data_IF_781096945822
#
_entry.id   IF_781096945822
#
_cell.length_a   1.000
_cell.length_b   1.000
_cell.length_c   1.000
_cell.angle_alpha   90.00
_cell.angle_beta   90.00
_cell.angle_gamma   90.00
#
_symmetry.space_group_name_H-M   'P 1'
#
loop_
_entity.id
_entity.type
_entity.pdbx_description
1 polymer ?
#
# COMPACT_ATOMS: atom_id res chain seq x y z
N UNK A 1 -9.50 20.53 0.90
CA UNK A 1 -10.53 19.40 0.70
C UNK A 1 -9.29 18.61 1.27
N UNK A 2 -9.21 17.30 1.66
CA UNK A 2 -8.31 16.11 1.75
C UNK A 2 -8.76 14.75 0.88
N UNK A 3 -7.75 14.17 0.36
CA UNK A 3 -7.66 13.18 -0.31
C UNK A 3 -6.62 12.23 0.13
N UNK A 4 -6.99 11.08 -0.16
CA UNK A 4 -5.77 9.72 0.58
C UNK A 4 -6.16 8.52 -0.47
N UNK A 5 -4.73 8.04 -0.45
CA UNK A 5 -4.44 6.94 -1.13
C UNK A 5 -5.05 5.44 -0.36
N UNK A 6 -5.35 5.16 -1.41
CA UNK A 6 -5.90 3.23 -0.72
C UNK A 6 -5.24 2.83 -1.43
N UNK A 7 -4.05 1.79 -0.98
CA UNK A 7 -3.16 1.41 -1.70
C UNK A 7 -3.53 -0.08 -1.70
N UNK A 8 -2.88 -0.73 -3.31
CA UNK A 8 -3.66 -2.22 -3.35
C UNK A 8 -2.52 -2.95 -2.72
N UNK A 9 -3.06 -3.86 -1.94
CA UNK A 9 -1.96 -4.95 -1.20
C UNK A 9 -2.38 -6.38 -1.39
N UNK A 10 -3.83 -6.70 -2.41
CA UNK A 10 -4.18 -7.97 -2.84
C UNK A 10 -4.26 -8.07 -3.92
N UNK A 11 -3.41 -9.32 -4.66
CA UNK A 11 -3.12 -9.46 -5.57
C UNK A 11 -3.94 -10.89 -6.35
N UNK A 12 -3.82 -11.36 -7.74
CA UNK A 12 -4.38 -12.79 -8.29
C UNK A 12 -3.05 -13.81 -7.75
N UNK A 13 -3.63 -14.86 -7.97
CA UNK A 13 -2.40 -16.24 -7.71
C UNK A 13 -1.62 -15.96 -8.97
N UNK A 14 -0.25 -16.76 -9.08
CA UNK A 14 0.87 -16.35 -10.02
C UNK A 14 1.38 -14.93 -10.08
N UNK A 15 0.87 -13.99 -9.32
CA UNK A 15 1.65 -12.79 -9.42
C UNK A 15 3.14 -13.15 -8.03
N UNK A 16 4.29 -12.51 -8.61
CA UNK A 16 5.14 -12.97 -8.00
C UNK A 16 5.02 -11.19 -6.96
N UNK A 17 4.89 -11.46 -5.47
CA UNK A 17 4.51 -10.08 -4.82
C UNK A 17 5.69 -9.58 -4.54
N UNK A 18 6.99 -10.36 -4.07
CA UNK A 18 8.39 -9.00 -4.59
C UNK A 18 8.70 -7.76 -5.41
N UNK A 19 8.04 -8.70 -6.62
CA UNK A 19 8.07 -7.49 -7.64
C UNK A 19 7.35 -6.73 -7.72
N UNK A 20 5.63 -6.03 -6.76
CA UNK A 20 4.93 -5.54 -6.22
C UNK A 20 5.92 -4.44 -5.69
N UNK A 21 6.70 -4.85 -4.84
CA UNK A 21 7.13 -4.07 -3.72
C UNK A 21 7.44 -2.55 -3.83
N UNK A 22 8.02 -2.33 -5.28
CA UNK A 22 8.91 -1.61 -5.47
C UNK A 22 7.78 -0.95 -6.09
N UNK A 23 6.28 -1.36 -6.93
CA UNK A 23 5.67 -0.73 -7.30
C UNK A 23 4.48 0.24 -6.37
N UNK A 24 5.01 -0.76 -5.11
CA UNK A 24 3.95 0.49 -4.05
C UNK A 24 4.10 1.62 -3.56
N UNK A 25 5.75 1.41 -3.44
CA UNK A 25 6.75 2.36 -3.11
C UNK A 25 6.54 3.31 -3.54
N UNK A 26 6.85 3.70 -5.53
CA UNK A 26 6.67 4.20 -6.33
C UNK A 26 5.09 5.21 -5.92
N UNK A 27 4.02 4.21 -5.91
CA UNK A 27 2.77 5.04 -5.66
C UNK A 27 2.67 5.59 -4.31
N UNK A 28 3.25 5.43 -3.51
CA UNK A 28 3.21 5.89 -2.17
C UNK A 28 3.82 7.52 -2.33
N UNK A 29 5.22 7.46 -3.04
CA UNK A 29 6.30 8.44 -3.38
C UNK A 29 4.97 9.39 -4.09
N UNK A 30 4.65 8.75 -5.08
CA UNK A 30 3.74 10.02 -6.45
C UNK A 30 2.92 10.41 -5.58
N UNK A 31 2.17 9.86 -4.58
CA UNK A 31 0.89 10.06 -3.71
C UNK A 31 1.47 11.38 -2.89
N UNK A 32 2.25 11.43 -2.28
CA UNK A 32 2.73 11.98 -1.32
C UNK A 32 3.54 13.44 -2.18
N UNK A 33 4.06 13.44 -3.46
CA UNK A 33 4.43 14.78 -4.24
C UNK A 33 2.93 15.15 -4.68
N UNK A 34 2.02 14.59 -4.87
CA UNK A 34 0.68 15.14 -5.37
C UNK A 34 0.21 15.96 -4.19
N UNK A 35 0.26 15.97 -3.24
CA UNK A 35 0.18 15.90 -2.07
C UNK A 35 -0.98 15.44 -1.38
N UNK A 36 -1.36 13.78 -1.18
CA UNK A 36 -1.98 13.47 -0.64
C UNK A 36 -2.14 13.47 1.16
N UNK A 37 -3.10 13.33 1.45
CA UNK A 37 -2.89 13.83 3.03
C UNK A 37 -2.87 12.20 3.82
N UNK A 38 -3.23 11.31 3.53
CA UNK A 38 -3.56 10.14 3.95
C UNK A 38 -3.24 9.01 2.94
N UNK A 39 -2.32 7.80 3.95
CA UNK A 39 -2.33 6.70 3.32
C UNK A 39 -3.35 5.47 3.70
N UNK A 40 -4.05 4.34 3.28
CA UNK A 40 -4.81 3.67 3.96
C UNK A 40 -4.58 1.98 3.19
N UNK A 41 -4.77 1.51 4.07
CA UNK A 41 -4.27 -0.33 4.23
C UNK A 41 -5.35 -1.03 3.68
N UNK A 42 -6.24 -1.32 3.14
CA UNK A 42 -6.67 -3.17 2.67
C UNK A 42 -6.46 -3.72 3.72
N UNK A 43 -7.68 -4.41 4.38
CA UNK A 43 -6.73 -5.68 5.18
C UNK A 43 -7.98 -6.89 4.92
N UNK A 44 -7.97 -7.96 4.13
CA UNK A 44 -8.80 -9.05 4.34
C UNK A 44 -8.08 -10.18 4.70
N UNK A 45 -8.86 -11.57 5.18
CA UNK A 45 -8.52 -12.46 5.69
C UNK A 45 -9.13 -13.56 4.77
N UNK A 46 -8.96 -14.81 4.38
CA UNK A 46 -9.17 -16.10 3.84
C UNK A 46 -9.66 -15.71 2.46
N UNK A 47 -8.56 -15.34 1.52
CA UNK A 47 -8.55 -14.52 0.73
C UNK A 47 -8.65 -15.60 -0.99
N UNK A 48 -8.43 -16.94 -0.51
CA UNK A 48 -8.78 -17.55 -1.83
C UNK A 48 -9.64 -17.26 -3.16
N UNK A 49 -9.36 -17.40 -4.31
CA UNK A 49 -7.97 -17.81 -4.71
C UNK A 49 -6.27 -16.54 -4.77
N UNK A 50 -7.11 -15.28 -4.18
CA UNK A 50 -6.22 -14.06 -4.20
C UNK A 50 -4.96 -14.37 -3.03
N UNK A 51 -3.83 -13.68 -3.01
CA UNK A 51 -3.33 -13.70 -2.18
C UNK A 51 -2.98 -12.46 -1.18
N UNK A 52 -2.62 -12.03 -0.64
CA UNK A 52 -2.25 -10.92 0.34
C UNK A 52 -0.98 -10.63 0.97
N UNK A 53 -0.45 -9.70 0.69
CA UNK A 53 0.78 -9.18 2.01
C UNK A 53 0.39 -8.77 2.72
N UNK A 54 0.94 -9.53 4.01
CA UNK A 54 0.84 -8.62 5.69
C UNK A 54 0.48 -7.04 5.69
N UNK A 55 0.04 -6.90 6.28
CA UNK A 55 -0.37 -5.27 6.42
C UNK A 55 0.37 -4.62 7.44
N UNK A 56 1.36 -5.12 8.80
CA UNK A 56 1.55 -4.77 9.27
C UNK A 56 3.57 -4.41 8.89
N UNK A 57 3.61 -5.75 8.41
CA UNK A 57 4.92 -5.47 7.81
C UNK A 57 5.09 -4.33 6.11
N UNK A 58 4.12 -4.77 5.33
CA UNK A 58 3.92 -3.52 4.42
C UNK A 58 4.04 -2.04 5.11
N UNK A 59 3.01 -1.90 5.82
CA UNK A 59 2.80 -0.04 6.98
C UNK A 59 3.88 0.04 7.06
N UNK A 60 5.04 -1.01 8.08
CA UNK A 60 6.21 -0.36 8.52
C UNK A 60 6.93 0.12 7.56
N UNK A 61 7.24 -0.97 6.77
CA UNK A 61 8.23 -0.81 5.03
C UNK A 61 8.00 0.58 4.50
N UNK A 62 6.72 1.14 3.87
CA UNK A 62 6.60 2.14 3.02
C UNK A 62 6.23 3.23 3.74
N UNK A 63 6.48 3.12 5.52
CA UNK A 63 5.78 4.72 6.33
C UNK A 63 7.19 5.51 5.94
N UNK A 64 8.04 4.79 5.86
CA UNK A 64 9.39 5.88 5.40
C UNK A 64 9.18 6.52 4.21
N UNK A 65 8.06 6.18 3.03
CA UNK A 65 8.16 7.03 1.93
C UNK A 65 6.78 7.89 1.93
N UNK A 66 6.15 7.48 3.02
CA UNK A 66 4.70 8.21 3.17
C UNK A 66 5.00 9.99 4.26
N UNK A 67 5.99 10.56 4.06
CA UNK A 67 6.23 11.98 5.32
C UNK A 67 5.34 12.40 4.91
N UNK A 68 4.71 13.09 6.25
CA UNK A 68 3.67 13.85 6.18
C UNK A 68 2.29 13.76 5.85
N UNK A 69 1.63 12.32 5.77
CA UNK A 69 0.71 11.49 5.54
C UNK A 69 0.37 10.94 6.60
N UNK A 70 -0.83 11.02 7.18
CA UNK A 70 -1.91 10.47 8.01
C UNK A 70 -1.51 8.90 7.94
N UNK A 71 -1.60 7.62 8.14
CA UNK A 71 -1.35 5.81 8.08
C UNK A 71 -2.63 5.28 9.04
N UNK A 72 -3.25 4.90 8.38
CA UNK A 72 -4.18 3.60 8.58
C UNK A 72 -4.85 3.01 8.21
#
# INVERSE_FOLDING_TARGET
MKVGLFINTQFPEGFNLAERVPEMVAQVRAARDAGFASLWFPHHWLTHPMQMLQITPVMGYVAAHAQGMTIG
#
